data_IF_218205857019
#
_entry.id   IF_218205857019
#
_cell.length_a   1.000
_cell.length_b   1.000
_cell.length_c   1.000
_cell.angle_alpha   90.00
_cell.angle_beta   90.00
_cell.angle_gamma   90.00
#
_symmetry.space_group_name_H-M   'P 1'
#
loop_
_entity.id
_entity.type
_entity.pdbx_description
1 polymer ?
#
# COMPACT_ATOMS: atom_id res chain seq x y z
N UNK A 1 -14.56 25.55 -4.27
CA UNK A 1 -14.29 23.90 -3.54
C UNK A 1 -13.92 23.00 -4.19
N UNK A 2 -12.94 22.82 -5.00
CA UNK A 2 -12.75 21.39 -5.70
C UNK A 2 -13.00 20.17 -5.08
N UNK A 3 -14.26 19.85 -5.48
CA UNK A 3 -14.13 18.25 -4.53
C UNK A 3 -13.40 17.41 -5.76
N UNK A 4 -12.76 16.65 -4.95
CA UNK A 4 -11.04 15.57 -5.44
C UNK A 4 -12.65 14.31 -5.38
N UNK A 5 -12.49 14.13 -6.50
CA UNK A 5 -13.73 12.80 -6.75
C UNK A 5 -12.56 11.57 -6.19
N UNK A 6 -12.80 11.15 -5.22
CA UNK A 6 -12.08 9.71 -4.63
C UNK A 6 -12.30 8.50 -5.30
N UNK A 7 -12.40 7.69 -6.43
CA UNK A 7 -12.70 6.61 -6.93
C UNK A 7 -12.52 5.72 -5.15
N UNK A 8 -14.16 5.25 -5.13
CA UNK A 8 -14.57 4.28 -4.19
C UNK A 8 -15.07 2.80 -4.54
N UNK A 9 -14.07 1.52 -4.45
CA UNK A 9 -14.05 0.45 -4.74
C UNK A 9 -14.58 0.04 -3.57
N UNK A 10 -15.62 -1.26 -3.85
CA UNK A 10 -16.43 -2.23 -2.87
C UNK A 10 -15.76 -3.10 -2.78
N UNK A 11 -15.56 -4.10 -2.02
CA UNK A 11 -15.19 -5.49 -1.80
C UNK A 11 -15.13 -6.11 -3.22
N UNK A 12 -15.99 -6.15 -3.74
CA UNK A 12 -16.05 -7.40 -5.16
C UNK A 12 -15.09 -6.51 -6.05
N UNK A 13 -15.19 -5.08 -6.73
CA UNK A 13 -14.62 -4.32 -7.56
C UNK A 13 -13.38 -4.67 -7.30
N UNK A 14 -12.89 -4.84 -5.79
CA UNK A 14 -11.50 -4.55 -5.40
C UNK A 14 -10.61 -6.16 -5.61
N UNK A 15 -11.68 -6.97 -5.26
CA UNK A 15 -11.31 -8.37 -5.66
C UNK A 15 -10.89 -8.29 -6.96
N UNK A 16 -11.76 -8.17 -7.75
CA UNK A 16 -11.55 -8.10 -9.14
C UNK A 16 -10.26 -7.27 -9.89
N UNK A 17 -9.99 -6.44 -9.47
CA UNK A 17 -8.73 -5.26 -9.94
C UNK A 17 -7.81 -5.82 -9.53
N UNK A 18 -7.86 -6.42 -7.68
CA UNK A 18 -6.83 -6.92 -7.68
C UNK A 18 -5.96 -8.32 -7.92
N UNK A 19 -7.12 -9.14 -8.31
CA UNK A 19 -6.83 -10.57 -8.51
C UNK A 19 -6.52 -11.34 -6.74
N UNK A 20 -7.24 -11.00 -6.27
CA UNK A 20 -7.11 -11.73 -4.98
C UNK A 20 -8.72 -12.11 -4.21
N UNK A 21 -8.59 -13.33 -3.17
CA UNK A 21 -9.94 -13.81 -2.88
C UNK A 21 -10.63 -12.66 -1.93
N UNK A 22 -11.33 -13.53 -1.32
CA UNK A 22 -12.27 -11.69 -0.58
C UNK A 22 -11.63 -12.37 1.44
N UNK A 23 -11.26 -13.44 1.21
CA UNK A 23 -10.43 -14.21 2.41
C UNK A 23 -9.05 -12.95 2.92
N UNK A 24 -8.50 -12.61 1.69
CA UNK A 24 -7.01 -12.33 1.80
C UNK A 24 -7.20 -11.03 2.31
N UNK A 25 -8.16 -10.29 1.49
CA UNK A 25 -8.46 -8.85 1.68
C UNK A 25 -8.87 -8.44 3.27
N UNK A 26 -10.14 -9.44 3.60
CA UNK A 26 -10.35 -9.63 4.67
C UNK A 26 -9.21 -9.43 6.18
N UNK A 27 -7.95 -10.40 5.88
CA UNK A 27 -6.64 -11.18 6.52
C UNK A 27 -5.80 -10.09 6.32
N UNK A 28 -6.03 -9.21 5.27
CA UNK A 28 -5.13 -7.98 5.24
C UNK A 28 -5.85 -6.85 5.33
N UNK A 29 -6.73 -6.55 5.64
CA UNK A 29 -7.72 -5.40 6.49
C UNK A 29 -7.63 -6.09 8.20
N UNK A 30 -7.53 -7.02 8.70
CA UNK A 30 -7.55 -7.43 10.00
C UNK A 30 -5.98 -6.71 10.30
N UNK A 31 -5.07 -7.04 9.49
CA UNK A 31 -3.40 -6.52 9.95
C UNK A 31 -3.32 -5.04 9.66
N UNK A 32 -4.15 -4.27 9.18
CA UNK A 32 -4.32 -3.16 8.71
C UNK A 32 -3.26 -2.76 8.09
N UNK A 33 -2.96 -3.34 6.74
CA UNK A 33 -2.00 -3.41 5.25
C UNK A 33 -3.21 -2.50 4.70
N UNK A 34 -4.40 -3.02 4.30
CA UNK A 34 -5.32 -1.38 3.87
C UNK A 34 -6.33 -1.20 5.28
N UNK A 35 -7.27 0.18 4.65
CA UNK A 35 -8.45 0.58 5.49
C UNK A 35 -9.91 0.28 4.85
N UNK A 36 -9.94 -0.24 4.88
CA UNK A 36 -11.91 0.45 4.55
C UNK A 36 -12.80 1.43 5.15
N UNK A 37 -13.21 1.88 4.45
CA UNK A 37 -14.63 2.49 5.45
C UNK A 37 -15.29 1.60 5.56
N UNK A 38 -16.54 1.65 6.44
CA UNK A 38 -17.60 0.62 6.68
C UNK A 38 -17.24 -0.17 7.75
N UNK A 39 -18.34 -1.41 8.55
CA UNK A 39 -17.90 -1.65 9.68
C UNK A 39 -17.81 -2.99 9.32
N UNK A 40 -18.29 -3.62 8.51
CA UNK A 40 -18.45 -5.02 7.85
C UNK A 40 -17.96 -5.15 6.04
N UNK A 41 -17.24 -6.69 6.34
CA UNK A 41 -17.01 -7.01 5.01
C UNK A 41 -17.74 -6.98 4.01
N UNK A 42 -19.09 -6.68 4.07
CA UNK A 42 -20.46 -6.32 2.70
C UNK A 42 -20.27 -4.78 2.46
N UNK A 43 -20.01 -4.36 4.12
CA UNK A 43 -19.91 -2.42 3.65
C UNK A 43 -18.38 -1.89 3.36
N UNK A 44 -17.59 -2.65 3.18
CA UNK A 44 -17.06 -1.95 2.82
C UNK A 44 -15.97 -1.69 1.43
N UNK A 45 -15.78 -0.08 1.68
CA UNK A 45 -15.59 0.49 0.14
C UNK A 45 -14.13 0.99 0.74
N UNK A 46 -13.14 1.08 -0.42
CA UNK A 46 -11.97 1.09 -0.42
C UNK A 46 -11.36 2.48 -1.36
N UNK A 47 -10.50 3.01 -0.93
CA UNK A 47 -9.72 4.22 -2.74
C UNK A 47 -9.19 3.35 -3.71
N UNK A 48 -9.22 4.18 -4.56
CA UNK A 48 -8.15 3.58 -5.46
C UNK A 48 -6.57 3.41 -5.60
N UNK A 49 -6.11 3.23 -4.00
CA UNK A 49 -4.87 2.53 -4.16
C UNK A 49 -4.89 1.30 -4.14
N UNK A 50 -5.94 0.92 -2.49
CA UNK A 50 -5.67 -0.22 -1.92
C UNK A 50 -5.66 -1.50 -2.90
N UNK A 51 -5.94 -1.36 -4.37
CA UNK A 51 -5.86 -2.72 -5.41
C UNK A 51 -4.37 -2.41 -5.86
N UNK A 52 -3.33 -1.75 -5.48
CA UNK A 52 -2.46 -1.39 -5.61
C UNK A 52 -1.30 -2.00 -4.38
N UNK A 53 -1.69 -1.72 -3.13
CA UNK A 53 -1.45 -2.00 -2.19
C UNK A 53 -1.52 -3.36 -1.88
N UNK A 54 -2.91 -3.86 -2.14
CA UNK A 54 -3.57 -5.47 -2.08
C UNK A 54 -2.38 -6.52 -3.18
N UNK A 55 -2.46 -6.25 -3.91
CA UNK A 55 -1.12 -6.66 -5.08
C UNK A 55 0.24 -7.05 -4.66
N UNK A 56 0.78 -5.52 -4.00
CA UNK A 56 2.24 -5.51 -3.60
C UNK A 56 2.57 -6.40 -2.02
N UNK A 57 0.94 -6.43 -1.23
CA UNK A 57 1.02 -7.25 -0.01
C UNK A 57 0.54 -9.34 -0.19
N UNK A 58 0.33 -9.82 -1.39
CA UNK A 58 -0.07 -10.68 -1.61
C UNK A 58 1.35 -11.31 -2.47
N UNK A 59 1.92 -10.08 -3.45
CA UNK A 59 3.36 -10.37 -3.86
C UNK A 59 4.60 -10.96 -2.71
N UNK A 60 4.53 -9.93 -1.73
CA UNK A 60 5.55 -9.85 -0.60
C UNK A 60 4.93 -11.29 0.36
N UNK A 61 3.80 -11.38 0.79
CA UNK A 61 3.47 -12.55 1.36
C UNK A 61 4.11 -13.99 0.33
N UNK A 62 3.79 -14.50 -0.52
CA UNK A 62 4.44 -15.29 -1.74
C UNK A 62 6.02 -15.10 -2.06
N UNK A 63 6.86 -14.14 -2.23
CA UNK A 63 7.61 -13.91 -2.68
C UNK A 63 8.81 -14.32 -1.41
N UNK A 64 8.41 -13.64 -0.30
CA UNK A 64 8.95 -14.18 1.08
C UNK A 64 8.33 -15.29 2.02
N UNK A 65 7.78 -15.96 1.16
CA UNK A 65 6.94 -16.97 2.78
C UNK A 65 6.62 -15.91 4.46
N UNK A 66 6.40 -14.87 3.84
CA UNK A 66 5.79 -14.11 5.51
C UNK A 66 4.39 -14.33 5.65
N UNK A 67 3.78 -14.51 6.60
CA UNK A 67 3.10 -14.79 7.98
C UNK A 67 2.34 -12.72 7.07
N UNK A 68 1.04 -12.48 7.46
CA UNK A 68 0.51 -11.01 7.26
C UNK A 68 0.86 -9.96 8.18
N UNK A 69 1.67 -10.37 9.31
CA UNK A 69 1.91 -9.41 10.58
C UNK A 69 3.44 -9.27 9.75
N UNK A 70 3.66 -10.47 9.19
CA UNK A 70 5.57 -9.73 8.61
C UNK A 70 5.30 -8.82 7.19
N UNK A 71 4.53 -9.63 6.54
CA UNK A 71 3.95 -8.40 5.35
C UNK A 71 3.79 -6.71 5.71
N UNK A 72 3.48 -6.99 6.84
CA UNK A 72 2.97 -5.48 7.24
C UNK A 72 3.51 -4.71 7.86
N UNK A 73 5.02 -5.34 8.42
CA UNK A 73 5.85 -4.82 8.84
C UNK A 73 7.02 -4.52 7.66
N UNK A 74 7.00 -5.48 6.41
CA UNK A 74 7.72 -5.08 5.48
C UNK A 74 7.72 -4.38 4.76
N UNK A 75 6.03 -3.93 4.63
CA UNK A 75 6.02 -2.90 3.73
C UNK A 75 6.01 -1.25 4.54
N UNK A 76 5.53 -1.58 5.57
CA UNK A 76 5.93 -0.30 6.85
C UNK A 76 7.72 -0.45 6.41
N UNK A 77 9.02 -1.17 6.20
CA UNK A 77 9.97 -0.64 6.63
C UNK A 77 10.65 -0.51 5.19
N UNK A 78 9.90 -0.98 4.08
CA UNK A 78 10.15 -0.76 2.35
C UNK A 78 9.45 0.99 2.07
N UNK A 79 8.79 1.39 2.65
CA UNK A 79 8.33 3.04 2.92
C UNK A 79 9.39 3.86 3.45
N UNK A 80 10.03 3.19 4.51
CA UNK A 80 10.99 3.67 5.27
C UNK A 80 12.12 3.97 4.35
N UNK A 81 12.25 2.63 3.97
CA UNK A 81 14.23 2.34 3.15
C UNK A 81 13.58 3.54 1.44
N UNK A 82 12.25 3.33 1.27
CA UNK A 82 12.13 4.56 0.16
C UNK A 82 12.15 5.71 0.36
N UNK A 83 12.01 6.72 1.70
CA UNK A 83 12.08 8.22 1.89
C UNK A 83 13.58 8.27 2.06
N UNK A 84 14.07 7.07 2.99
CA UNK A 84 15.47 7.57 3.34
C UNK A 84 16.51 7.15 1.72
N UNK A 85 16.25 6.96 0.80
CA UNK A 85 16.92 7.09 -0.70
C UNK A 85 16.15 8.24 -1.40
N UNK A 86 14.95 8.25 -1.25
CA UNK A 86 15.19 9.63 -1.66
C UNK A 86 15.50 11.03 -1.09
N UNK A 87 15.87 10.85 0.22
CA UNK A 87 16.25 11.80 0.73
C UNK A 87 17.72 12.12 0.36
N UNK A 88 18.12 10.83 0.49
CA UNK A 88 20.06 10.95 0.03
C UNK A 88 19.91 11.15 -1.36
N UNK A 89 18.98 11.10 -2.65
CA UNK A 89 19.37 11.00 -3.28
C UNK A 89 19.15 12.60 -3.57
N UNK A 90 18.34 13.72 -2.85
CA UNK A 90 17.75 14.87 -2.45
C UNK A 90 19.25 15.27 -1.89
N UNK A 91 19.93 14.95 -1.30
CA UNK A 91 21.15 15.56 -0.36
C UNK A 91 22.09 14.80 -1.69
N UNK A 92 22.55 14.58 -1.54
CA UNK A 92 23.92 14.22 -2.80
C UNK A 92 23.62 14.80 -3.75
N UNK A 93 22.30 15.27 -4.78
CA UNK A 93 22.22 16.27 -5.91
C UNK A 93 22.35 18.18 -5.29
N UNK A 94 22.02 17.91 -4.07
CA UNK A 94 22.21 19.43 -3.65
C UNK A 94 23.86 19.64 -3.14
N UNK A 95 24.83 18.52 -3.04
CA UNK A 95 25.98 18.78 -2.30
C UNK A 95 26.48 18.67 -3.88
N UNK A 96 25.97 17.79 -4.73
CA UNK A 96 26.45 17.96 -6.00
C UNK A 96 26.56 19.06 -6.49
N UNK A 97 25.30 20.20 -6.83
CA UNK A 97 25.31 21.66 -6.82
C UNK A 97 26.64 22.30 -6.14
N UNK A 98 26.54 22.44 -5.06
CA UNK A 98 27.70 23.12 -4.47
C UNK A 98 28.80 22.78 -4.49
N UNK A 99 29.50 22.35 -5.22
CA UNK A 99 30.66 21.26 -5.38
C UNK A 99 31.35 22.07 -6.92
N UNK A 100 30.20 22.40 -7.83
CA UNK A 100 30.21 22.73 -8.64
C UNK A 100 29.68 24.22 -9.26
N UNK A 101 29.59 25.09 -7.99
CA UNK A 101 30.08 26.68 -8.10
C UNK A 101 31.87 26.78 -7.24
#
# INVERSE_FOLDING_TARGET
MSSTLIVQLDMRTLCQEADVSADWVIEIVEHGIVEPSGRTPEEWVFDDRAPVTLKRAVKLHQELELEWEGVALALELLEEVQQLRSENSMLKQRLGRFTQM
#
